data_IF_530904034534
#
_entry.id   IF_530904034534
#
_cell.length_a   1.000
_cell.length_b   1.000
_cell.length_c   1.000
_cell.angle_alpha   90.00
_cell.angle_beta   90.00
_cell.angle_gamma   90.00
#
_symmetry.space_group_name_H-M   'P 1'
#
loop_
_entity.id
_entity.type
_entity.pdbx_description
1 polymer ?
#
# COMPACT_ATOMS: atom_id res chain seq x y z
N UNK A 1 -19.05 36.62 35.22
CA UNK A 1 -17.83 35.33 34.68
C UNK A 1 -19.03 33.92 35.13
N UNK A 2 -19.05 33.23 33.96
CA UNK A 2 -19.71 31.88 33.82
C UNK A 2 -18.24 31.13 33.89
N UNK A 3 -17.89 30.36 34.99
CA UNK A 3 -16.98 29.43 34.94
C UNK A 3 -17.62 28.36 34.46
N UNK A 4 -17.24 27.77 33.01
CA UNK A 4 -17.64 27.00 32.16
C UNK A 4 -16.89 25.23 32.93
N UNK A 5 -17.57 25.16 33.86
CA UNK A 5 -16.91 24.02 34.27
C UNK A 5 -16.55 22.81 33.57
N UNK A 6 -15.65 22.15 33.48
CA UNK A 6 -14.83 21.45 33.13
C UNK A 6 -16.25 19.64 33.05
N UNK A 7 -16.15 20.02 32.07
CA UNK A 7 -17.57 18.78 31.96
C UNK A 7 -16.42 17.53 31.76
N UNK A 8 -16.74 16.62 32.81
CA UNK A 8 -15.89 15.70 32.33
C UNK A 8 -16.90 14.54 31.22
N UNK A 9 -16.66 14.38 30.38
CA UNK A 9 -17.08 13.90 29.17
C UNK A 9 -16.37 12.47 28.87
N UNK A 10 -17.09 11.55 28.81
CA UNK A 10 -16.74 10.03 28.83
C UNK A 10 -15.33 10.00 27.16
N UNK A 11 -14.14 9.88 27.01
CA UNK A 11 -13.86 10.00 25.83
C UNK A 11 -13.71 9.02 24.75
N UNK A 12 -14.57 8.08 25.07
CA UNK A 12 -14.99 6.86 24.06
C UNK A 12 -16.23 7.82 22.96
N UNK A 13 -16.92 8.62 23.70
CA UNK A 13 -17.84 8.73 23.26
C UNK A 13 -18.25 10.25 22.80
N UNK A 14 -16.94 10.93 23.51
CA UNK A 14 -16.69 12.69 22.84
C UNK A 14 -16.11 12.90 21.56
N UNK A 15 -16.65 14.00 20.98
CA UNK A 15 -16.50 14.37 19.50
C UNK A 15 -16.82 13.55 18.44
N UNK A 16 -16.42 13.59 17.25
CA UNK A 16 -16.68 13.07 16.14
C UNK A 16 -15.87 11.46 15.99
N UNK A 17 -16.17 10.12 16.40
CA UNK A 17 -15.76 9.10 16.06
C UNK A 17 -15.36 9.19 14.98
N UNK A 18 -14.08 8.01 14.71
CA UNK A 18 -13.46 7.89 13.59
C UNK A 18 -13.06 6.28 13.16
N UNK A 19 -13.60 6.25 12.11
CA UNK A 19 -13.21 4.88 11.32
C UNK A 19 -12.25 4.69 11.33
N UNK A 20 -11.16 3.76 11.15
CA UNK A 20 -9.99 3.69 10.46
C UNK A 20 -9.40 1.58 10.90
N UNK A 21 -8.15 1.61 10.69
CA UNK A 21 -7.29 0.79 10.98
C UNK A 21 -6.84 0.54 12.02
N UNK A 22 -7.03 -0.90 12.93
CA UNK A 22 -6.09 -0.78 13.73
C UNK A 22 -4.99 -1.77 13.41
N UNK A 23 -3.62 -1.80 13.28
CA UNK A 23 -2.65 -2.72 13.10
C UNK A 23 -2.58 -3.22 13.95
N UNK A 24 -2.68 -5.18 13.90
CA UNK A 24 -2.79 -5.98 14.98
C UNK A 24 -1.58 -7.37 14.08
N UNK A 25 -1.51 -8.18 14.96
CA UNK A 25 -0.47 -9.11 14.32
C UNK A 25 0.59 -8.85 15.04
N UNK A 26 2.06 -10.05 14.21
CA UNK A 26 3.03 -10.43 14.34
C UNK A 26 3.94 -9.42 13.37
N UNK A 27 5.12 -9.29 13.89
CA UNK A 27 6.57 -8.45 13.18
C UNK A 27 5.96 -9.15 11.86
N UNK A 28 6.46 -8.71 10.49
CA UNK A 28 5.88 -9.01 8.99
C UNK A 28 5.23 -9.73 8.75
N UNK A 29 4.08 -9.98 9.86
CA UNK A 29 2.39 -10.47 9.51
C UNK A 29 1.38 -9.48 9.69
N UNK A 30 1.52 -8.28 8.94
CA UNK A 30 0.21 -7.26 9.67
C UNK A 30 -1.23 -7.62 9.39
N UNK A 31 -1.99 -7.44 10.49
CA UNK A 31 -3.25 -8.12 9.89
C UNK A 31 -4.09 -6.77 10.57
N UNK A 32 -5.14 -5.95 9.68
CA UNK A 32 -6.02 -5.17 9.67
C UNK A 32 -7.21 -5.37 11.12
N UNK A 33 -7.40 -4.22 11.73
CA UNK A 33 -9.21 -4.14 12.24
C UNK A 33 -9.45 -3.04 11.50
N UNK A 34 -10.78 -3.16 11.17
CA UNK A 34 -11.70 -1.81 10.57
C UNK A 34 -12.29 -1.76 12.15
N UNK A 35 -12.00 -0.59 12.52
CA UNK A 35 -12.59 -0.39 13.67
C UNK A 35 -12.82 0.91 14.07
N UNK A 36 -13.85 1.38 15.23
CA UNK A 36 -14.20 2.87 15.14
C UNK A 36 -13.16 3.38 16.55
N UNK A 37 -12.89 4.39 16.41
CA UNK A 37 -11.84 4.89 17.35
C UNK A 37 -12.49 6.62 18.04
N UNK A 38 -12.81 6.72 19.07
CA UNK A 38 -12.85 8.18 19.48
C UNK A 38 -12.00 9.32 18.50
N UNK A 39 -12.74 10.52 18.72
CA UNK A 39 -12.06 11.68 18.27
C UNK A 39 -10.55 11.20 18.03
N UNK A 40 -10.72 11.93 16.92
CA UNK A 40 -9.16 11.92 16.75
C UNK A 40 -8.35 13.09 17.18
N UNK A 41 -9.07 14.04 17.78
CA UNK A 41 -8.45 15.29 18.89
C UNK A 41 -8.08 14.29 20.54
N UNK A 42 -8.25 13.35 20.72
CA UNK A 42 -7.97 12.66 21.79
C UNK A 42 -6.79 11.55 21.42
N UNK A 43 -5.97 11.36 20.47
CA UNK A 43 -4.89 10.85 20.52
C UNK A 43 -4.80 10.09 19.05
N UNK A 44 -3.70 9.41 18.57
CA UNK A 44 -3.28 8.38 17.85
C UNK A 44 -4.40 7.18 17.90
N UNK A 45 -4.71 6.72 17.11
CA UNK A 45 -5.27 5.30 16.88
C UNK A 45 -4.44 4.13 17.24
N UNK A 46 -4.89 3.74 18.07
CA UNK A 46 -4.26 2.87 18.21
C UNK A 46 -5.26 1.13 18.83
N UNK A 47 -4.78 0.13 19.25
CA UNK A 47 -5.30 -1.26 19.22
C UNK A 47 -6.38 -0.37 20.87
N UNK A 48 -6.03 -0.84 21.88
CA UNK A 48 -6.25 -0.45 23.20
C UNK A 48 -7.47 0.99 23.31
N UNK A 49 -7.45 1.67 22.13
CA UNK A 49 -8.90 2.45 21.78
C UNK A 49 -9.95 2.11 20.83
N UNK A 50 -9.93 1.05 20.80
CA UNK A 50 -11.18 0.77 19.68
C UNK A 50 -12.03 0.87 20.78
N UNK A 51 -13.42 1.74 19.97
CA UNK A 51 -14.91 1.59 20.79
C UNK A 51 -15.47 0.65 20.16
N UNK A 52 -15.63 0.32 18.86
CA UNK A 52 -16.09 -1.15 18.49
C UNK A 52 -15.58 -1.65 17.27
N UNK A 53 -15.08 -2.83 16.89
CA UNK A 53 -14.55 -3.24 15.94
C UNK A 53 -15.58 -3.95 14.83
N UNK A 54 -15.68 -3.37 13.77
CA UNK A 54 -16.73 -3.50 12.57
C UNK A 54 -16.27 -4.52 11.80
N UNK A 55 -15.12 -4.78 11.46
CA UNK A 55 -14.49 -5.50 10.03
C UNK A 55 -13.13 -5.87 10.54
N UNK A 56 -12.16 -6.62 9.55
CA UNK A 56 -11.55 -6.93 9.26
C UNK A 56 -10.23 -7.10 7.77
N UNK A 57 -9.51 -6.52 7.74
CA UNK A 57 -8.37 -6.36 6.42
C UNK A 57 -7.41 -7.45 6.56
N UNK A 58 -7.40 -8.28 5.41
CA UNK A 58 -5.78 -9.36 5.60
C UNK A 58 -5.27 -8.60 4.16
N UNK A 59 -3.97 -7.84 4.50
CA UNK A 59 -3.56 -7.20 3.66
C UNK A 59 -2.19 -8.45 2.67
N UNK A 60 -2.14 -9.46 2.80
CA UNK A 60 -1.50 -10.52 2.49
C UNK A 60 -2.44 -11.24 1.74
N UNK A 61 -2.32 -11.75 0.59
CA UNK A 61 -3.02 -13.00 -0.07
C UNK A 61 -2.93 -14.09 0.77
N UNK A 62 -3.99 -14.57 0.68
CA UNK A 62 -4.42 -16.08 1.09
C UNK A 62 -3.63 -17.20 -0.04
N UNK A 63 -3.86 -18.56 -0.04
CA UNK A 63 -3.23 -19.44 -0.96
C UNK A 63 -4.24 -19.64 -2.45
N UNK A 64 -5.17 -18.99 -2.35
CA UNK A 64 -6.13 -17.91 -3.72
C UNK A 64 -5.73 -16.95 -4.26
N UNK A 65 -4.34 -16.52 -3.73
CA UNK A 65 -4.38 -15.05 -4.26
C UNK A 65 -5.26 -13.95 -4.17
N UNK A 66 -5.76 -14.08 -2.69
CA UNK A 66 -6.93 -13.14 -2.57
C UNK A 66 -6.46 -12.69 -1.39
N UNK A 67 -6.88 -11.28 -1.28
CA UNK A 67 -7.38 -10.42 0.01
C UNK A 67 -8.36 -10.44 0.65
N UNK A 68 -8.53 -10.71 1.92
CA UNK A 68 -9.59 -10.75 2.74
C UNK A 68 -10.06 -9.71 3.46
N UNK A 69 -11.23 -9.09 3.02
CA UNK A 69 -12.21 -8.28 3.55
C UNK A 69 -13.31 -9.02 4.43
N UNK A 70 -13.57 -8.32 5.54
CA UNK A 70 -14.75 -8.53 6.52
C UNK A 70 -15.60 -7.00 6.94
N UNK A 71 -16.90 -6.97 6.69
CA UNK A 71 -17.59 -5.66 7.21
C UNK A 71 -18.54 -6.25 7.49
N UNK A 72 -19.05 -5.91 8.85
CA UNK A 72 -19.88 -5.55 9.48
C UNK A 72 -21.10 -4.44 8.48
N UNK A 73 -21.52 -4.43 7.47
CA UNK A 73 -22.40 -3.01 6.58
C UNK A 73 -23.60 -2.89 7.57
N UNK A 74 -24.04 -3.48 8.44
CA UNK A 74 -25.16 -2.44 9.38
C UNK A 74 -24.41 -1.65 10.34
N UNK A 75 -23.37 -2.06 11.14
CA UNK A 75 -22.59 -1.30 12.08
C UNK A 75 -22.16 -0.13 11.69
N UNK A 76 -21.41 -0.36 10.40
CA UNK A 76 -21.17 0.68 9.28
C UNK A 76 -21.80 1.54 8.74
N UNK A 77 -23.01 1.53 9.04
CA UNK A 77 -23.78 2.59 8.19
C UNK A 77 -24.51 3.19 9.92
N UNK A 78 -24.69 2.86 10.99
CA UNK A 78 -24.77 3.35 11.96
C UNK A 78 -24.02 3.90 12.75
N UNK A 79 -22.92 4.63 12.36
CA UNK A 79 -21.55 4.91 12.83
C UNK A 79 -21.18 6.01 11.57
N UNK A 80 -21.65 5.81 10.74
CA UNK A 80 -21.50 6.87 9.60
C UNK A 80 -22.84 7.65 9.74
N UNK A 81 -23.91 7.38 9.54
CA UNK A 81 -25.26 7.75 9.86
C UNK A 81 -26.29 8.70 10.81
N UNK A 82 -25.86 7.18 11.89
CA UNK A 82 -26.28 8.51 13.22
C UNK A 82 -25.50 8.92 14.63
N UNK A 83 -24.48 8.38 13.98
CA UNK A 83 -22.98 9.17 14.86
C UNK A 83 -22.08 9.73 14.36
N UNK A 84 -21.91 10.56 12.99
CA UNK A 84 -21.31 10.96 11.96
C UNK A 84 -19.89 11.19 11.65
N UNK A 85 -19.64 9.29 11.56
CA UNK A 85 -18.10 8.85 11.93
C UNK A 85 -17.38 9.23 10.89
N UNK A 86 -16.45 10.01 10.82
CA UNK A 86 -15.62 10.53 10.36
C UNK A 86 -14.43 9.32 9.33
N UNK A 87 -14.54 8.82 8.09
CA UNK A 87 -14.10 7.62 7.48
C UNK A 87 -12.80 7.94 7.29
N UNK A 88 -11.40 7.03 7.67
CA UNK A 88 -10.30 7.29 6.82
C UNK A 88 -10.07 7.16 5.54
N UNK A 89 -8.87 7.87 4.84
CA UNK A 89 -9.11 7.62 3.21
C UNK A 89 -8.76 6.40 3.15
N UNK A 90 -7.94 5.57 3.48
CA UNK A 90 -7.77 4.01 2.98
C UNK A 90 -8.66 3.80 3.26
N UNK A 91 -9.71 3.46 4.50
CA UNK A 91 -11.23 2.84 4.58
C UNK A 91 -12.00 3.24 3.36
N UNK A 92 -11.86 4.68 3.11
CA UNK A 92 -12.92 4.67 2.04
C UNK A 92 -12.11 4.16 0.89
N UNK A 93 -10.85 4.04 0.39
CA UNK A 93 -10.68 3.24 -0.61
C UNK A 93 -11.07 2.07 -0.54
N UNK A 94 -11.12 1.06 0.52
CA UNK A 94 -11.77 0.10 0.59
C UNK A 94 -13.30 -0.11 0.18
N UNK A 95 -14.17 0.59 0.76
CA UNK A 95 -15.31 0.80 1.00
C UNK A 95 -16.19 1.24 -0.81
N UNK A 96 -14.97 1.87 -1.68
CA UNK A 96 -14.86 2.28 -2.84
C UNK A 96 -14.89 0.73 -3.63
N UNK A 97 -13.80 0.17 -3.45
CA UNK A 97 -13.66 -0.90 -4.01
C UNK A 97 -14.76 -2.29 -3.71
N UNK A 98 -15.18 -2.41 -2.94
CA UNK A 98 -16.66 -2.79 -2.57
C UNK A 98 -18.00 -2.51 -3.05
N UNK A 99 -17.81 -1.20 -3.55
CA UNK A 99 -18.41 -0.77 -4.20
C UNK A 99 -19.97 -0.22 -3.43
N UNK A 100 -19.70 -0.40 -1.97
CA UNK A 100 -20.52 0.51 -1.20
C UNK A 100 -20.54 1.99 -1.22
N UNK A 101 -19.68 2.57 -1.58
CA UNK A 101 -19.55 4.55 -1.93
C UNK A 101 -18.37 4.37 -3.38
N UNK A 102 -18.78 5.75 -3.30
CA UNK A 102 -17.93 5.96 -4.92
C UNK A 102 -16.42 5.67 -4.26
N UNK A 103 -15.36 5.00 -5.73
CA UNK A 103 -14.22 5.12 -5.68
C UNK A 103 -13.19 6.71 -5.19
N UNK A 104 -12.50 6.51 -4.18
CA UNK A 104 -12.39 7.74 -4.12
C UNK A 104 -11.03 8.01 -5.10
N UNK A 105 -11.03 9.52 -4.92
CA UNK A 105 -9.93 10.20 -5.82
C UNK A 105 -8.25 9.84 -5.43
N UNK A 106 -7.96 9.59 -4.32
CA UNK A 106 -6.57 9.18 -4.25
C UNK A 106 -6.30 7.78 -5.01
N UNK A 107 -7.68 6.85 -4.96
CA UNK A 107 -6.71 5.85 -6.10
C UNK A 107 -6.76 6.13 -7.51
N UNK A 108 -7.21 6.83 -8.07
CA UNK A 108 -7.41 7.37 -9.05
C UNK A 108 -5.50 8.21 -9.54
N UNK A 109 -5.13 8.83 -8.39
CA UNK A 109 -3.74 10.10 -8.48
C UNK A 109 -3.18 8.38 -8.24
N UNK A 110 -3.10 7.55 -7.19
CA UNK A 110 -2.23 6.30 -7.06
C UNK A 110 -1.85 5.67 -8.60
N UNK A 111 -3.40 5.31 -9.24
CA UNK A 111 -3.37 4.63 -10.53
C UNK A 111 -2.02 5.49 -11.37
N UNK A 112 -2.29 6.28 -11.54
CA UNK A 112 -1.77 7.18 -12.21
C UNK A 112 -0.38 7.30 -12.17
N UNK A 113 -0.57 7.73 -10.86
CA UNK A 113 1.26 7.49 -10.69
C UNK A 113 2.22 6.62 -10.72
N UNK A 114 1.13 5.05 -10.14
CA UNK A 114 1.99 3.92 -11.04
C UNK A 114 2.02 3.79 -12.35
N UNK A 115 1.01 3.95 -12.45
CA UNK A 115 1.12 4.19 -14.34
C UNK A 115 2.92 4.89 -14.90
N UNK A 116 3.03 6.24 -14.53
CA UNK A 116 4.29 7.15 -14.86
C UNK A 116 5.60 5.84 -14.12
N UNK A 117 5.34 5.70 -13.14
CA UNK A 117 6.59 5.04 -12.44
C UNK A 117 6.72 3.31 -13.24
N UNK A 118 6.08 2.80 -13.49
CA UNK A 118 5.97 1.79 -14.04
C UNK A 118 6.81 1.95 -15.64
N UNK A 119 6.47 2.70 -16.07
CA UNK A 119 7.03 3.54 -17.62
C UNK A 119 8.58 3.73 -17.87
N UNK A 120 8.93 4.42 -16.35
CA UNK A 120 10.41 5.20 -16.31
C UNK A 120 11.22 3.61 -15.70
N UNK A 121 10.62 2.70 -15.45
CA UNK A 121 11.27 1.73 -15.11
C UNK A 121 11.61 0.82 -16.12
N UNK A 122 10.41 0.75 -16.92
CA UNK A 122 10.45 -0.23 -18.13
C UNK A 122 11.61 0.54 -18.77
N UNK A 123 11.87 1.91 -19.52
CA UNK A 123 12.92 2.86 -19.97
C UNK A 123 14.29 2.46 -19.04
N UNK A 124 14.41 2.67 -17.80
CA UNK A 124 15.63 1.94 -17.34
C UNK A 124 15.93 0.83 -17.30
N UNK A 125 15.03 -0.26 -17.61
CA UNK A 125 15.17 -1.96 -17.69
C UNK A 125 16.04 -1.99 -19.56
N UNK A 126 15.25 -1.22 -19.97
CA UNK A 126 15.51 -1.45 -21.97
C UNK A 126 16.98 -0.42 -21.80
N UNK A 127 17.06 0.60 -21.32
CA UNK A 127 18.48 1.11 -21.29
C UNK A 127 19.62 0.15 -20.96
N UNK A 128 19.50 -0.60 -19.93
CA UNK A 128 20.12 -1.76 -19.22
C UNK A 128 20.19 -2.21 -20.14
N UNK A 129 19.33 -3.57 -20.86
CA UNK A 129 19.54 -4.43 -22.29
C UNK A 129 20.12 -4.45 -22.71
N UNK A 130 20.34 -2.89 -23.70
CA UNK A 130 20.82 -2.24 -24.60
C UNK A 130 22.36 -2.53 -24.19
N UNK A 131 22.49 -1.48 -22.71
CA UNK A 131 24.36 -1.65 -22.44
C UNK A 131 24.64 -3.05 -22.48
N UNK A 132 24.48 -3.84 -22.23
CA UNK A 132 24.45 -5.56 -22.09
C UNK A 132 24.66 -5.95 -23.13
N UNK A 133 23.79 -5.79 -24.25
CA UNK A 133 24.03 -5.88 -25.50
C UNK A 133 25.32 -5.57 -26.58
N UNK A 134 25.61 -4.08 -25.90
CA UNK A 134 27.12 -4.09 -26.78
C UNK A 134 28.25 -4.10 -26.21
N UNK A 135 28.07 -4.51 -24.66
CA UNK A 135 29.07 -5.19 -23.74
C UNK A 135 29.48 -6.62 -24.39
N UNK A 136 28.21 -7.17 -24.86
CA UNK A 136 28.41 -8.67 -25.50
C UNK A 136 28.75 -8.87 -26.88
N UNK A 137 28.53 -8.06 -27.53
CA UNK A 137 29.19 -7.70 -28.90
C UNK A 137 30.34 -6.91 -29.21
N UNK A 138 31.27 -6.58 -27.80
CA UNK A 138 32.47 -6.01 -28.16
C UNK A 138 33.29 -6.62 -27.39
N UNK A 139 32.91 -8.18 -26.55
CA UNK A 139 33.89 -9.19 -25.98
C UNK A 139 33.83 -9.88 -27.16
N UNK A 140 32.60 -10.60 -28.00
CA UNK A 140 33.01 -11.16 -28.93
C UNK A 140 33.87 -10.95 -30.14
N UNK A 141 33.67 -9.38 -30.55
CA UNK A 141 34.46 -8.91 -31.37
C UNK A 141 36.36 -9.05 -31.06
N UNK A 142 36.39 -8.63 -29.52
CA UNK A 142 37.84 -9.08 -28.97
C UNK A 142 38.41 -10.38 -28.88
N UNK A 143 37.37 -11.59 -28.41
CA UNK A 143 37.90 -12.54 -28.41
C UNK A 143 38.22 -13.67 -30.01
N UNK A 144 37.23 -12.78 -31.08
CA UNK A 144 37.63 -13.08 -32.61
C UNK A 144 38.74 -12.86 -32.73
N UNK A 145 39.09 -11.24 -32.53
CA UNK A 145 40.87 -10.90 -32.89
C UNK A 145 41.55 -11.35 -32.04
N UNK A 146 41.58 -12.22 -30.95
CA UNK A 146 42.51 -12.74 -30.46
C UNK A 146 42.74 -14.14 -31.22
N UNK A 147 41.75 -14.71 -31.20
CA UNK A 147 41.76 -16.04 -31.96
C UNK A 147 42.60 -16.05 -33.16
N UNK A 148 42.59 -14.97 -34.37
CA UNK A 148 42.80 -14.59 -35.67
C UNK A 148 44.22 -14.70 -35.21
N UNK A 149 44.77 -14.02 -34.49
CA UNK A 149 46.31 -13.61 -33.85
C UNK A 149 46.77 -14.97 -33.49
N UNK A 150 46.48 -15.32 -32.42
CA UNK A 150 47.29 -17.03 -32.68
C UNK A 150 47.31 -17.92 -33.31
N UNK A 151 46.08 -17.98 -34.49
CA UNK A 151 46.27 -18.95 -35.68
C UNK A 151 47.43 -18.52 -36.52
N UNK A 152 47.62 -17.11 -36.94
CA UNK A 152 48.68 -16.58 -37.94
C UNK A 152 50.30 -16.77 -37.34
N UNK A 153 50.09 -17.01 -35.73
CA UNK A 153 51.51 -17.31 -35.07
C UNK A 153 51.92 -18.66 -35.10
N UNK A 154 50.98 -19.57 -35.19
CA UNK A 154 50.82 -20.81 -35.40
C UNK A 154 51.21 -21.55 -36.76
N UNK A 155 50.57 -20.57 -38.02
CA UNK A 155 50.86 -21.31 -39.30
C UNK A 155 52.32 -20.73 -40.11
N UNK A 156 53.20 -19.44 -38.88
CA UNK A 156 54.30 -19.23 -39.50
C UNK A 156 55.74 -19.93 -39.10
N UNK A 157 55.56 -20.88 -38.53
CA UNK A 157 56.38 -21.67 -37.68
C UNK A 157 57.24 -22.96 -38.57
N UNK A 158 56.63 -23.22 -40.03
CA UNK A 158 57.02 -24.32 -40.65
C UNK A 158 57.77 -23.69 -41.34
#
# INVERSE_FOLDING_TARGET
>A
MRSFGRILVNPRIYGEPSIGLARVGCKNRPVFHIAVFPDKALGRRWSGNIVEQIGSFDPIPNNKNEKLVALDIHRLKYWIGERNARVGVTVLELLGLAGLLPIHPKTFIRAQNSRIVLEKQKQQLLARLERLKQETETKETEEGTENLKTMDEQNTTV
#
